data_IF_422563675195
#
_entry.id   IF_422563675195
#
_cell.length_a   1.000
_cell.length_b   1.000
_cell.length_c   1.000
_cell.angle_alpha   90.00
_cell.angle_beta   90.00
_cell.angle_gamma   90.00
#
_symmetry.space_group_name_H-M   'P 1'
#
loop_
_entity.id
_entity.type
_entity.pdbx_description
1 polymer ?
#
# COMPACT_ATOMS: atom_id res chain seq x y z
N UNK A 1 13.89 13.59 17.00
CA UNK A 1 12.91 14.52 15.98
C UNK A 1 12.33 13.85 15.20
N UNK A 2 12.71 12.40 14.40
CA UNK A 2 11.58 11.60 13.53
C UNK A 2 10.90 10.98 14.55
N UNK A 3 11.66 10.14 15.22
CA UNK A 3 11.16 9.60 16.70
C UNK A 3 9.58 10.41 17.38
N UNK A 4 9.94 11.73 17.60
CA UNK A 4 8.97 12.33 18.64
C UNK A 4 7.59 12.33 17.68
N UNK A 5 7.63 12.54 16.69
CA UNK A 5 6.64 12.54 15.10
C UNK A 5 5.66 12.08 15.34
N UNK A 6 6.25 10.28 15.26
CA UNK A 6 5.71 8.33 15.52
C UNK A 6 4.80 8.86 16.80
N UNK A 7 5.73 9.11 17.64
CA UNK A 7 5.11 9.18 18.88
C UNK A 7 3.75 10.34 19.52
N UNK A 8 4.11 11.54 18.83
CA UNK A 8 2.77 12.71 18.65
C UNK A 8 1.38 11.93 17.26
N UNK A 9 1.78 11.38 16.71
CA UNK A 9 1.07 10.69 16.07
C UNK A 9 0.15 9.44 16.64
N UNK A 10 0.82 8.47 17.27
CA UNK A 10 0.33 7.98 18.30
C UNK A 10 -0.50 8.50 18.92
N UNK A 11 -0.20 9.17 20.10
CA UNK A 11 -0.94 10.16 20.88
C UNK A 11 -2.01 10.43 20.00
N UNK A 12 -2.22 11.24 18.89
CA UNK A 12 -3.40 11.74 18.54
C UNK A 12 -4.16 10.02 18.24
N UNK A 13 -3.45 9.31 17.53
CA UNK A 13 -4.50 7.77 17.14
C UNK A 13 -5.31 7.45 18.37
N UNK A 14 -4.46 7.72 19.15
CA UNK A 14 -4.64 6.94 20.80
C UNK A 14 -6.43 7.46 21.23
N UNK A 15 -6.61 9.11 20.70
CA UNK A 15 -8.16 10.12 20.87
C UNK A 15 -8.83 9.57 20.35
N UNK A 16 -8.69 8.93 18.75
CA UNK A 16 -9.83 8.52 17.86
C UNK A 16 -10.86 7.75 18.10
N UNK A 17 -11.87 8.35 17.91
CA UNK A 17 -12.89 6.62 17.69
C UNK A 17 -13.27 6.23 16.77
N UNK A 18 -11.80 5.04 17.13
CA UNK A 18 -12.02 4.09 16.15
C UNK A 18 -13.11 3.20 15.92
N UNK A 19 -14.34 3.24 16.79
CA UNK A 19 -15.28 2.31 16.27
C UNK A 19 -16.21 2.73 15.56
N UNK A 20 -16.32 4.48 15.16
CA UNK A 20 -16.89 5.27 13.86
C UNK A 20 -15.91 4.45 12.96
N UNK A 21 -15.17 4.20 12.80
CA UNK A 21 -14.15 4.29 10.97
C UNK A 21 -14.99 2.96 10.78
N UNK A 22 -14.79 3.02 9.29
CA UNK A 22 -15.19 1.91 8.57
C UNK A 22 -14.27 1.07 8.43
N UNK A 23 -14.30 -0.15 7.85
CA UNK A 23 -12.87 -1.59 8.60
C UNK A 23 -12.21 -1.33 7.16
N UNK A 24 -12.20 -0.66 6.83
CA UNK A 24 -10.87 -0.54 5.26
C UNK A 24 -9.84 -0.80 5.93
N UNK A 25 -8.88 -0.57 4.68
CA UNK A 25 -7.41 -0.60 4.93
C UNK A 25 -6.93 0.92 4.72
N UNK A 26 -7.35 1.72 4.00
CA UNK A 26 -6.98 3.00 3.68
C UNK A 26 -8.15 3.61 4.48
N UNK A 27 -7.95 4.91 5.56
CA UNK A 27 -8.37 5.94 6.73
C UNK A 27 -9.76 4.92 7.09
N UNK A 28 -9.24 3.86 7.76
CA UNK A 28 -9.92 2.59 8.31
C UNK A 28 -9.70 2.12 9.71
N UNK A 29 -10.46 1.26 9.97
CA UNK A 29 -10.14 0.42 11.00
C UNK A 29 -8.72 -0.42 11.06
N UNK A 30 -8.66 -0.77 9.98
CA UNK A 30 -7.79 -1.98 9.78
C UNK A 30 -6.10 -0.70 9.42
N UNK A 31 -6.48 -0.30 9.08
CA UNK A 31 -5.25 0.80 8.72
C UNK A 31 -4.76 1.38 10.02
N UNK A 32 -5.50 1.46 10.75
CA UNK A 32 -5.46 1.99 12.43
C UNK A 32 -4.89 0.68 13.05
N UNK A 33 -5.40 -0.49 13.07
CA UNK A 33 -4.97 -1.78 13.17
C UNK A 33 -3.37 -1.77 12.82
N UNK A 34 -3.44 -1.78 12.13
CA UNK A 34 -1.87 -1.99 11.33
C UNK A 34 -0.17 -0.97 12.01
N UNK A 35 -0.92 0.06 11.82
CA UNK A 35 -0.48 1.20 12.89
C UNK A 35 0.25 1.34 14.33
N UNK A 36 -0.87 0.74 14.97
CA UNK A 36 -0.91 0.44 16.18
C UNK A 36 0.25 -0.84 16.57
N UNK A 37 0.26 -2.04 15.99
CA UNK A 37 0.77 -3.11 15.80
C UNK A 37 2.19 -2.54 15.37
N UNK A 38 2.66 -1.96 14.29
CA UNK A 38 3.61 -2.05 13.77
C UNK A 38 4.28 -0.55 14.64
N UNK A 39 3.59 0.00 15.60
CA UNK A 39 4.17 0.79 16.43
C UNK A 39 4.32 0.55 18.31
N UNK A 40 3.28 -0.74 17.96
CA UNK A 40 3.95 -1.53 18.90
C UNK A 40 5.00 -2.03 19.49
N UNK A 41 5.76 -2.78 18.08
CA UNK A 41 7.42 -3.54 18.17
C UNK A 41 7.95 -2.10 17.98
N UNK A 42 8.18 -1.26 17.14
CA UNK A 42 9.15 -0.10 17.21
C UNK A 42 9.30 0.46 18.36
N UNK A 43 8.48 0.53 19.71
CA UNK A 43 8.51 1.06 20.77
C UNK A 43 8.37 0.53 21.92
N UNK A 44 8.17 -1.05 21.82
CA UNK A 44 7.43 -2.22 22.78
C UNK A 44 6.30 -1.71 23.63
N UNK A 45 5.46 -0.95 23.19
CA UNK A 45 4.24 -0.63 23.36
C UNK A 45 3.02 -1.54 23.23
N UNK A 46 2.87 -1.83 24.84
CA UNK A 46 1.81 -3.06 25.28
C UNK A 46 0.54 -2.06 25.17
N UNK A 47 0.18 -1.13 25.31
CA UNK A 47 -0.95 -0.32 24.95
C UNK A 47 -1.74 -0.81 23.61
N UNK A 48 -0.22 -0.07 22.58
CA UNK A 48 -0.55 0.05 21.51
C UNK A 48 -0.82 -1.33 20.67
N UNK A 49 -0.16 -2.61 21.59
CA UNK A 49 -0.74 -3.89 20.83
C UNK A 49 -1.78 -4.17 21.51
N UNK A 50 -2.32 -3.48 22.70
CA UNK A 50 -3.70 -4.20 22.67
C UNK A 50 -5.13 -3.75 22.20
N UNK A 51 -4.46 -2.50 21.68
CA UNK A 51 -5.56 -1.92 20.88
C UNK A 51 -5.35 -2.47 19.46
N UNK A 52 -4.40 -2.94 19.26
CA UNK A 52 -4.51 -3.12 17.61
C UNK A 52 -5.38 -4.63 17.78
N UNK A 53 -4.93 -5.50 18.71
CA UNK A 53 -5.70 -7.07 19.16
C UNK A 53 -6.90 -6.95 19.44
N UNK A 54 -7.41 -5.14 19.70
CA UNK A 54 -8.82 -5.32 19.97
C UNK A 54 -9.52 -4.91 18.21
N UNK A 55 -8.84 -4.16 18.01
CA UNK A 55 -9.69 -3.45 16.23
C UNK A 55 -9.69 -4.58 15.25
N UNK A 56 -8.57 -5.61 15.58
CA UNK A 56 -8.62 -7.05 14.51
C UNK A 56 -9.62 -7.72 14.39
N UNK A 57 -10.18 -8.18 15.48
CA UNK A 57 -11.56 -8.90 15.90
C UNK A 57 -12.74 -8.20 15.18
N UNK A 58 -12.67 -6.76 15.40
CA UNK A 58 -14.04 -6.03 14.63
C UNK A 58 -14.01 -5.89 13.40
N UNK A 59 -12.88 -5.89 12.61
CA UNK A 59 -13.09 -5.40 11.67
C UNK A 59 -13.11 -6.91 10.94
N UNK A 60 -12.68 -8.20 11.25
CA UNK A 60 -12.96 -9.48 10.81
C UNK A 60 -14.40 -9.57 10.61
N UNK A 61 -15.55 -9.38 11.35
CA UNK A 61 -16.81 -9.38 11.45
C UNK A 61 -17.17 -8.75 10.15
N UNK A 62 -16.75 -7.95 9.29
CA UNK A 62 -17.28 -7.19 8.55
C UNK A 62 -17.10 -7.85 7.02
N UNK A 63 -16.02 -8.69 7.26
CA UNK A 63 -15.06 -9.28 5.89
C UNK A 63 -15.99 -9.53 5.27
N UNK A 64 -16.85 -10.33 5.21
CA UNK A 64 -17.98 -11.55 4.88
C UNK A 64 -18.49 -10.31 3.52
N UNK A 65 -18.95 -9.06 4.13
CA UNK A 65 -19.89 -8.40 3.82
C UNK A 65 -19.21 -7.20 2.74
N UNK A 66 -18.07 -7.49 2.29
CA UNK A 66 -17.12 -6.02 1.94
C UNK A 66 -16.67 -6.69 0.30
N UNK A 67 -16.30 -5.76 -0.37
CA UNK A 67 -15.90 -5.89 -2.09
C UNK A 67 -14.85 -6.44 -1.47
N UNK A 68 -14.27 -6.86 -3.16
CA UNK A 68 -13.00 -7.47 -3.53
C UNK A 68 -12.14 -5.97 -3.96
N UNK A 69 -11.84 -5.14 -3.01
CA UNK A 69 -11.11 -4.07 -3.11
C UNK A 69 -9.79 -4.03 -2.00
N UNK A 70 -8.78 -3.47 -2.62
CA UNK A 70 -7.43 -3.24 -1.58
C UNK A 70 -7.61 -2.23 -0.63
N UNK A 71 -8.58 -1.05 -0.94
CA UNK A 71 -8.42 -0.04 0.03
C UNK A 71 -9.65 0.42 0.56
N UNK A 72 -11.02 -0.01 0.64
CA UNK A 72 -12.31 -0.23 1.34
C UNK A 72 -12.47 -1.38 1.37
N UNK A 73 -11.70 -2.64 0.81
CA UNK A 73 -12.62 -3.99 0.77
C UNK A 73 -11.82 -5.17 1.57
N UNK A 74 -11.92 -6.41 1.34
CA UNK A 74 -11.51 -7.61 1.99
C UNK A 74 -10.31 -7.81 1.77
N UNK A 75 -9.83 -7.78 0.26
CA UNK A 75 -8.00 -7.96 -0.17
C UNK A 75 -7.55 -6.86 0.62
N UNK A 76 -8.12 -5.67 1.05
CA UNK A 76 -7.14 -5.12 1.71
C UNK A 76 -7.02 -5.37 3.17
N UNK A 77 -8.26 -6.15 4.13
CA UNK A 77 -8.21 -6.87 5.23
C UNK A 77 -7.23 -7.96 5.29
N UNK A 78 -7.49 -9.17 4.46
CA UNK A 78 -6.43 -9.97 4.15
C UNK A 78 -5.32 -9.74 4.03
N UNK A 79 -4.68 -8.51 3.21
CA UNK A 79 -3.52 -8.08 2.80
C UNK A 79 -2.79 -7.52 4.18
N UNK A 80 -3.50 -6.54 4.87
CA UNK A 80 -2.71 -6.72 5.97
C UNK A 80 -2.71 -7.52 6.77
N UNK A 81 -3.24 -8.41 7.52
CA UNK A 81 -3.46 -9.51 8.02
C UNK A 81 -2.39 -10.48 7.64
N UNK A 82 -1.73 -10.39 6.53
CA UNK A 82 -0.38 -11.30 5.94
C UNK A 82 0.10 -10.22 5.93
N UNK A 83 0.34 -8.99 5.61
CA UNK A 83 1.63 -8.41 6.37
C UNK A 83 2.00 -8.25 7.64
N UNK A 84 0.72 -8.10 8.92
CA UNK A 84 1.32 -8.58 10.11
C UNK A 84 1.88 -10.12 10.41
N UNK A 85 1.31 -10.83 9.42
CA UNK A 85 2.26 -12.04 9.74
C UNK A 85 3.82 -12.59 9.28
N UNK A 86 3.75 -11.67 7.58
CA UNK A 86 4.84 -11.97 7.40
C UNK A 86 6.01 -11.04 7.98
N UNK A 87 5.37 -10.45 8.95
CA UNK A 87 6.64 -9.69 9.97
C UNK A 87 6.38 -9.56 11.56
N UNK A 88 6.27 -11.51 11.52
CA UNK A 88 6.52 -11.85 12.58
C UNK A 88 5.13 -11.54 13.85
N UNK A 89 4.33 -10.63 13.47
CA UNK A 89 3.13 -9.58 14.14
C UNK A 89 2.41 -10.23 14.70
N UNK A 90 1.50 -10.55 14.04
CA UNK A 90 0.19 -11.75 13.54
C UNK A 90 0.39 -13.30 13.59
N UNK A 91 0.23 -13.70 14.44
CA UNK A 91 0.50 -15.41 14.81
C UNK A 91 -0.92 -16.04 13.11
N UNK A 92 -0.72 -16.54 12.21
CA UNK A 92 -2.06 -17.21 11.80
C UNK A 92 -2.24 -18.63 11.81
N UNK A 93 -3.78 -18.44 12.72
CA UNK A 93 -4.49 -19.14 13.51
C UNK A 93 -5.47 -19.83 12.01
N UNK A 94 -6.38 -20.84 12.50
CA UNK A 94 -7.32 -21.09 11.59
C UNK A 94 -8.32 -20.39 10.64
N UNK A 95 -8.75 -19.01 11.99
CA UNK A 95 -9.79 -18.30 11.22
C UNK A 95 -8.76 -17.26 10.09
N UNK A 96 -7.41 -16.94 10.43
CA UNK A 96 -6.90 -16.20 9.86
C UNK A 96 -6.57 -17.01 8.07
N UNK A 97 -6.48 -18.07 8.53
CA UNK A 97 -6.05 -19.09 7.17
C UNK A 97 -7.38 -19.79 6.44
N UNK A 98 -8.58 -19.42 6.87
CA UNK A 98 -9.76 -19.77 6.25
C UNK A 98 -10.25 -18.09 5.70
N UNK A 99 -10.15 -16.99 6.47
CA UNK A 99 -10.34 -15.77 5.48
C UNK A 99 -9.09 -15.69 4.46
N UNK A 100 -8.12 -16.17 4.59
CA UNK A 100 -7.42 -16.42 3.16
C UNK A 100 -7.60 -17.11 2.20
N UNK A 101 -8.26 -18.42 2.33
CA UNK A 101 -8.51 -19.43 1.71
C UNK A 101 -9.69 -18.90 0.70
N UNK A 102 -10.50 -18.05 1.57
CA UNK A 102 -11.95 -17.64 0.76
C UNK A 102 -12.01 -16.63 -0.09
N UNK A 103 -11.24 -16.12 0.48
CA UNK A 103 -10.92 -14.34 -0.69
C UNK A 103 -10.00 -14.76 -2.48
N UNK A 104 -8.63 -15.76 -1.32
CA UNK A 104 -8.20 -16.45 -2.84
C UNK A 104 -9.57 -17.29 -4.03
N UNK A 105 -10.02 -17.70 -2.97
CA UNK A 105 -11.18 -18.49 -4.04
C UNK A 105 -11.97 -17.75 -5.10
N UNK A 106 -12.23 -16.79 -3.93
CA UNK A 106 -13.19 -15.37 -4.76
C UNK A 106 -12.33 -14.51 -6.03
N UNK A 107 -11.02 -14.58 -5.82
CA UNK A 107 -10.47 -13.97 -6.33
C UNK A 107 -10.04 -15.37 -7.72
N UNK A 108 -9.55 -16.00 -7.69
CA UNK A 108 -9.66 -17.60 -8.70
C UNK A 108 -10.38 -17.35 -10.07
N UNK A 109 -11.61 -17.21 -9.02
CA UNK A 109 -13.36 -17.01 -10.01
C UNK A 109 -13.22 -15.69 -10.91
N UNK A 110 -12.61 -15.15 -10.14
CA UNK A 110 -12.40 -13.50 -11.29
C UNK A 110 -11.45 -13.93 -12.75
N UNK A 111 -10.23 -13.97 -12.12
CA UNK A 111 -9.00 -14.25 -12.87
C UNK A 111 -9.50 -15.48 -14.22
N UNK A 112 -9.60 -16.22 -13.73
CA UNK A 112 -9.82 -17.19 -15.01
C UNK A 112 -11.21 -16.85 -15.89
N UNK A 113 -12.35 -16.32 -14.99
CA UNK A 113 -13.83 -16.33 -15.95
C UNK A 113 -13.72 -15.36 -17.08
N UNK A 114 -13.11 -14.01 -16.59
CA UNK A 114 -13.25 -12.70 -17.32
C UNK A 114 -12.18 -11.96 -17.20
N UNK A 115 -12.30 -11.22 -18.08
CA UNK A 115 -11.03 -9.81 -17.96
C UNK A 115 -11.06 -9.17 -17.03
N UNK A 116 -10.35 -9.02 -16.16
CA UNK A 116 -10.44 -8.00 -14.70
C UNK A 116 -10.83 -6.21 -15.72
N UNK A 117 -12.06 -6.30 -15.47
CA UNK A 117 -12.26 -5.07 -15.19
C UNK A 117 -12.35 -4.47 -14.28
N UNK A 118 -11.66 -3.68 -14.62
CA UNK A 118 -11.42 -2.72 -13.66
C UNK A 118 -12.38 -1.57 -13.16
N UNK A 119 -13.03 -1.90 -12.19
CA UNK A 119 -14.24 -1.06 -11.44
C UNK A 119 -13.78 0.08 -11.47
N UNK A 120 -15.09 1.10 -11.68
CA UNK A 120 -15.26 2.22 -11.80
C UNK A 120 -14.30 3.11 -10.23
N UNK A 121 -14.35 2.54 -9.40
CA UNK A 121 -14.08 2.68 -7.93
C UNK A 121 -12.80 1.71 -7.05
N UNK A 122 -11.74 1.67 -8.23
CA UNK A 122 -10.62 0.69 -8.09
C UNK A 122 -9.50 1.15 -8.67
N UNK A 123 -8.64 1.94 -8.22
CA UNK A 123 -7.84 2.59 -8.71
C UNK A 123 -6.51 1.99 -8.54
N UNK A 124 -6.22 0.81 -8.54
CA UNK A 124 -4.97 0.28 -8.09
C UNK A 124 -5.51 -1.40 -8.67
N UNK A 125 -3.67 -2.05 -9.07
CA UNK A 125 -4.28 -3.64 -9.22
C UNK A 125 -4.21 -4.35 -8.01
N UNK A 126 -5.12 -3.79 -7.70
CA UNK A 126 -5.47 -4.68 -5.86
C UNK A 126 -5.12 -5.79 -6.09
N UNK A 127 -5.55 -6.78 -6.75
CA UNK A 127 -5.60 -8.62 -7.23
C UNK A 127 -3.95 -9.04 -7.14
N UNK A 128 -3.25 -7.93 -8.01
CA UNK A 128 -1.75 -8.15 -8.06
C UNK A 128 -0.90 -7.75 -6.78
N UNK A 129 -1.49 -6.69 -5.85
CA UNK A 129 -0.89 -6.19 -4.78
C UNK A 129 -0.69 -7.45 -3.60
N UNK A 130 -2.08 -7.87 -3.93
CA UNK A 130 -2.61 -8.97 -2.46
C UNK A 130 -2.08 -10.50 -3.24
N UNK A 131 -1.65 -11.21 -4.71
CA UNK A 131 -1.11 -12.42 -4.51
C UNK A 131 0.42 -12.29 -4.32
N UNK A 132 0.99 -11.05 -4.72
CA UNK A 132 2.22 -11.08 -4.47
C UNK A 132 2.59 -10.85 -3.11
N UNK A 133 1.83 -10.53 -2.01
CA UNK A 133 1.83 -10.34 -0.78
C UNK A 133 2.04 -12.15 -0.02
N UNK A 134 1.51 -13.14 -0.91
CA UNK A 134 1.36 -14.13 -0.29
C UNK A 134 2.19 -15.51 -0.85
N UNK A 135 3.29 -15.08 -1.67
CA UNK A 135 4.38 -15.26 -2.48
C UNK A 135 5.36 -15.62 -1.44
N UNK A 136 5.85 -16.97 -0.68
CA UNK A 136 6.73 -17.26 -0.29
C UNK A 136 8.08 -18.33 -0.94
N UNK A 137 9.36 -17.95 -0.31
CA UNK A 137 10.34 -18.86 -1.34
C UNK A 137 10.37 -20.14 -0.66
N UNK A 138 10.01 -20.89 0.25
CA UNK A 138 9.81 -22.04 0.89
C UNK A 138 9.36 -22.82 -0.35
N UNK A 139 9.81 -24.13 -0.81
CA UNK A 139 9.32 -24.90 -1.29
C UNK A 139 8.11 -25.90 -1.01
N UNK A 140 7.39 -25.78 -1.81
CA UNK A 140 5.81 -26.26 -1.06
C UNK A 140 4.74 -26.61 -2.36
N UNK A 141 3.84 -26.80 -2.44
CA UNK A 141 2.50 -26.84 -3.31
C UNK A 141 1.92 -25.53 -3.04
N UNK A 142 2.07 -25.08 -2.00
CA UNK A 142 1.40 -23.92 -1.87
C UNK A 142 1.59 -22.57 -2.81
N UNK A 143 3.10 -22.68 -2.54
CA UNK A 143 4.29 -21.53 -3.52
C UNK A 143 4.05 -21.96 -5.09
N UNK A 144 3.90 -23.01 -5.88
CA UNK A 144 4.00 -23.48 -6.98
C UNK A 144 2.18 -22.85 -7.37
N UNK A 145 1.54 -23.40 -7.02
CA UNK A 145 -0.09 -22.68 -6.68
C UNK A 145 -0.02 -21.17 -6.85
N UNK A 146 0.40 -20.25 -6.11
CA UNK A 146 1.14 -18.92 -6.47
C UNK A 146 1.78 -18.27 -7.14
N UNK A 147 2.51 -19.23 -7.79
CA UNK A 147 3.45 -18.94 -8.80
C UNK A 147 2.12 -18.64 -10.04
N UNK A 148 2.22 -19.92 -10.43
CA UNK A 148 0.86 -19.99 -11.85
C UNK A 148 0.06 -18.82 -11.33
N UNK A 149 -0.70 -18.60 -10.46
CA UNK A 149 -1.45 -17.08 -10.80
C UNK A 149 -1.11 -15.80 -10.63
N UNK A 150 0.34 -15.67 -10.30
CA UNK A 150 1.38 -14.46 -10.07
C UNK A 150 1.56 -14.38 -12.19
N UNK A 151 2.30 -15.99 -12.77
CA UNK A 151 2.22 -15.61 -14.12
C UNK A 151 0.85 -15.18 -15.23
N UNK A 152 -0.12 -15.72 -14.53
CA UNK A 152 -1.63 -15.83 -15.40
C UNK A 152 -2.15 -13.97 -15.11
N UNK A 153 -1.31 -13.06 -13.73
CA UNK A 153 -1.42 -11.75 -13.29
C UNK A 153 -0.65 -10.99 -14.24
N UNK A 154 0.62 -11.89 -14.87
CA UNK A 154 1.63 -11.15 -16.03
C UNK A 154 1.02 -10.96 -17.17
N UNK A 155 0.24 -12.01 -17.40
CA UNK A 155 -0.68 -11.95 -18.49
C UNK A 155 -1.68 -10.96 -19.38
N UNK A 156 -2.19 -10.45 -17.86
CA UNK A 156 -3.37 -9.50 -17.22
C UNK A 156 -2.87 -8.47 -17.43
N UNK A 157 -1.47 -7.71 -17.29
CA UNK A 157 -1.00 -6.68 -16.99
C UNK A 157 -0.53 -6.47 -18.32
N UNK A 158 -0.16 -7.86 -19.26
CA UNK A 158 -0.10 -7.32 -20.60
C UNK A 158 -0.93 -6.82 -21.41
N UNK A 159 -2.14 -7.72 -21.23
CA UNK A 159 -3.52 -7.06 -21.76
C UNK A 159 -3.94 -5.82 -20.88
N UNK A 160 -3.95 -5.47 -20.32
CA UNK A 160 -3.93 -4.30 -19.65
C UNK A 160 -3.23 -3.17 -20.52
N UNK A 161 -1.67 -3.08 -20.45
CA UNK A 161 -0.75 -2.26 -21.14
C UNK A 161 -0.94 -2.47 -22.51
N UNK A 162 -0.76 -3.33 -23.15
CA UNK A 162 -1.16 -3.25 -24.80
C UNK A 162 -2.18 -3.48 -24.97
N UNK A 163 -3.73 -2.94 -24.09
CA UNK A 163 -5.17 -2.97 -24.75
C UNK A 163 -5.56 -4.25 -25.63
N UNK A 164 -5.48 -5.40 -25.39
CA UNK A 164 -5.45 -6.25 -26.18
C UNK A 164 -6.73 -6.71 -26.33
N UNK A 165 -7.78 -6.26 -25.62
CA UNK A 165 -8.96 -6.59 -25.61
C UNK A 165 -10.03 -5.09 -25.75
N UNK A 166 -10.02 -5.35 -27.24
CA UNK A 166 -10.55 -4.02 -27.71
C UNK A 166 -11.79 -3.58 -27.07
N UNK A 167 -12.66 -2.13 -26.27
CA UNK A 167 -13.47 -2.09 -25.92
C UNK A 167 -13.37 -1.86 -24.02
N UNK A 168 -12.81 -2.87 -23.36
CA UNK A 168 -12.09 -3.05 -22.06
C UNK A 168 -11.27 -2.18 -21.49
N UNK A 169 -10.38 -1.89 -21.87
CA UNK A 169 -9.06 -1.31 -21.56
C UNK A 169 -8.51 -0.24 -22.96
N UNK A 170 -8.37 1.08 -22.35
CA UNK A 170 -7.88 2.39 -22.98
C UNK A 170 -6.58 2.66 -22.27
N UNK A 171 -5.74 3.46 -22.60
CA UNK A 171 -4.55 4.12 -22.01
C UNK A 171 -4.94 5.48 -21.74
N UNK A 172 -6.26 6.16 -22.31
CA UNK A 172 -6.51 7.13 -22.16
C UNK A 172 -6.81 7.49 -20.93
N UNK A 173 -8.04 6.10 -20.47
CA UNK A 173 -8.59 6.04 -19.46
C UNK A 173 -8.32 5.20 -18.37
N UNK A 174 -7.22 4.83 -18.32
CA UNK A 174 -6.78 4.28 -17.38
C UNK A 174 -5.83 5.14 -16.03
N UNK A 175 -6.31 5.47 -14.60
CA UNK A 175 -5.94 5.74 -13.84
C UNK A 175 -4.08 5.78 -14.03
N UNK A 176 -3.85 6.44 -13.35
CA UNK A 176 -2.07 6.21 -13.05
C UNK A 176 -1.86 5.74 -11.80
N UNK A 177 -2.68 5.63 -11.22
CA UNK A 177 -2.62 4.72 -9.63
C UNK A 177 -2.47 3.05 -10.27
N UNK A 178 -3.10 3.14 -11.36
CA UNK A 178 -3.56 1.45 -12.14
C UNK A 178 -2.44 1.04 -12.63
N UNK A 179 -1.47 2.42 -13.21
CA UNK A 179 -0.06 2.03 -13.81
C UNK A 179 0.71 1.54 -13.03
N UNK A 180 0.96 2.96 -11.92
CA UNK A 180 1.80 2.29 -10.71
C UNK A 180 1.75 1.67 -10.33
N UNK A 181 0.97 0.61 -9.92
CA UNK A 181 0.51 -0.29 -8.84
C UNK A 181 0.80 -1.94 -9.73
N UNK A 182 0.78 -1.41 -11.20
CA UNK A 182 0.83 -2.61 -12.15
C UNK A 182 2.74 -2.66 -11.93
N UNK A 183 3.22 -1.12 -12.23
CA UNK A 183 4.91 -1.08 -11.93
C UNK A 183 5.04 -1.97 -10.85
N UNK A 184 4.77 -1.46 -9.63
CA UNK A 184 4.72 -2.57 -8.42
C UNK A 184 4.97 -3.40 -8.46
N UNK A 185 4.01 -4.81 -9.02
CA UNK A 185 3.59 -5.69 -9.32
C UNK A 185 4.46 -6.59 -9.82
N UNK A 186 4.87 -6.31 -11.14
CA UNK A 186 5.75 -6.33 -12.33
C UNK A 186 7.32 -6.31 -11.84
N UNK A 187 7.77 -5.11 -11.11
CA UNK A 187 8.98 -4.89 -10.82
C UNK A 187 8.77 -6.50 -8.99
N UNK A 188 8.09 -6.73 -8.52
CA UNK A 188 8.14 -7.53 -7.63
C UNK A 188 8.16 -8.67 -8.49
N UNK A 189 7.20 -9.42 -9.24
CA UNK A 189 7.75 -10.52 -9.67
C UNK A 189 9.13 -10.79 -10.18
N UNK A 190 9.67 -9.76 -11.55
CA UNK A 190 10.92 -9.88 -11.27
C UNK A 190 12.19 -9.87 -10.78
N UNK A 191 11.76 -9.48 -9.31
CA UNK A 191 12.77 -9.56 -8.48
C UNK A 191 12.86 -11.05 -7.98
N UNK A 192 11.58 -11.53 -7.94
CA UNK A 192 11.17 -13.32 -8.19
C UNK A 192 11.67 -14.45 -8.63
N UNK A 193 11.97 -13.72 -9.81
CA UNK A 193 12.78 -14.72 -10.66
C UNK A 193 11.15 -15.10 -11.95
N UNK A 194 10.06 -15.01 -11.43
CA UNK A 194 8.55 -15.50 -12.31
C UNK A 194 8.90 -14.68 -13.79
N UNK A 195 8.87 -15.37 -14.60
CA UNK A 195 8.88 -14.86 -16.00
C UNK A 195 9.32 -13.11 -15.89
N UNK A 196 10.55 -13.37 -15.34
CA UNK A 196 11.39 -12.03 -15.57
C UNK A 196 11.63 -11.80 -17.51
N UNK A 197 11.58 -12.31 -17.96
CA UNK A 197 11.69 -11.83 -19.76
C UNK A 197 10.17 -10.97 -19.92
N UNK A 198 9.28 -11.56 -19.95
CA UNK A 198 7.56 -11.17 -19.93
C UNK A 198 7.38 -9.46 -19.12
N UNK A 199 7.76 -9.81 -17.54
CA UNK A 199 8.02 -8.94 -16.84
C UNK A 199 8.68 -7.66 -17.37
N UNK A 200 10.11 -7.92 -17.76
CA UNK A 200 10.78 -6.53 -17.84
C UNK A 200 10.03 -5.81 -19.35
N UNK A 201 9.87 -6.70 -20.09
CA UNK A 201 9.29 -6.40 -21.37
C UNK A 201 7.97 -5.09 -21.05
N UNK A 202 7.12 -5.71 -20.13
CA UNK A 202 6.08 -5.04 -19.62
C UNK A 202 6.42 -3.94 -18.75
N UNK A 203 7.50 -3.71 -18.02
CA UNK A 203 7.94 -2.81 -17.62
C UNK A 203 8.61 -1.46 -18.35
N UNK A 204 9.44 -1.98 -19.66
CA UNK A 204 9.59 -0.77 -20.59
C UNK A 204 8.46 -0.52 -21.71
N UNK A 205 7.31 -1.45 -21.43
CA UNK A 205 6.37 -0.52 -22.22
C UNK A 205 5.26 0.44 -21.35
N UNK A 206 5.51 0.43 -19.96
CA UNK A 206 4.72 1.27 -19.24
C UNK A 206 5.04 2.61 -19.42
N UNK A 207 6.12 3.12 -19.99
CA UNK A 207 6.60 4.62 -20.68
C UNK A 207 5.52 4.74 -21.26
N UNK A 208 5.21 4.57 -22.27
CA UNK A 208 4.29 4.49 -23.78
C UNK A 208 3.00 4.56 -23.32
N UNK A 209 2.53 3.66 -22.36
CA UNK A 209 0.97 4.05 -21.54
C UNK A 209 0.82 5.20 -20.90
N UNK A 210 2.53 5.56 -20.04
CA UNK A 210 2.30 7.40 -19.42
C UNK A 210 2.45 8.37 -20.21
N UNK A 211 2.60 8.03 -21.65
CA UNK A 211 2.34 8.98 -22.14
C UNK A 211 0.89 9.62 -22.99
N UNK A 212 0.46 7.87 -22.65
CA UNK A 212 -1.17 8.51 -23.24
C UNK A 212 -1.99 8.70 -22.56
N UNK A 213 -1.79 8.20 -20.84
CA UNK A 213 -2.72 8.70 -19.93
C UNK A 213 -3.35 10.23 -20.08
N UNK A 214 -4.39 10.81 -19.81
CA UNK A 214 -4.92 12.00 -19.77
C UNK A 214 -4.78 12.98 -18.76
N UNK A 215 -5.36 12.06 -17.45
CA UNK A 215 -4.92 12.93 -15.78
C UNK A 215 -4.14 11.89 -15.24
N UNK A 216 -3.33 13.14 -14.94
CA UNK A 216 -1.93 12.43 -14.36
C UNK A 216 -1.86 13.49 -12.93
N UNK A 217 -2.66 12.58 -11.87
CA UNK A 217 -2.71 13.42 -9.98
C UNK A 217 -1.75 13.46 -9.75
N UNK A 218 -1.32 14.60 -9.08
CA UNK A 218 -0.07 14.73 -8.72
C UNK A 218 0.83 14.09 -7.91
N UNK A 219 -0.02 12.77 -6.77
CA UNK A 219 0.08 12.15 -6.07
C UNK A 219 0.77 10.91 -6.64
N UNK A 220 -0.08 10.10 -7.62
CA UNK A 220 0.15 8.91 -8.66
C UNK A 220 1.59 9.37 -9.76
N UNK A 221 1.30 10.45 -10.20
CA UNK A 221 2.81 10.78 -10.86
C UNK A 221 3.86 11.09 -10.08
N UNK A 222 4.19 11.15 -8.97
CA UNK A 222 4.77 11.37 -7.65
C UNK A 222 5.72 9.85 -7.95
N UNK A 223 4.57 9.17 -7.41
CA UNK A 223 5.65 7.33 -6.96
C UNK A 223 5.35 7.27 -8.50
N UNK A 224 4.82 7.13 -9.75
CA UNK A 224 5.26 6.96 -10.89
C UNK A 224 6.58 7.23 -11.56
N UNK A 225 7.24 8.11 -10.83
CA UNK A 225 8.48 8.93 -11.19
C UNK A 225 9.40 8.14 -10.56
N UNK A 226 9.27 7.90 -8.91
CA UNK A 226 10.39 6.85 -8.41
C UNK A 226 9.85 5.49 -8.66
N UNK A 227 9.18 4.85 -9.53
CA UNK A 227 9.82 3.69 -10.01
C UNK A 227 10.16 3.88 -11.47
N UNK A 228 10.13 4.71 -12.01
CA UNK A 228 11.12 4.94 -13.36
C UNK A 228 12.49 5.53 -12.67
N UNK A 229 12.94 5.51 -11.21
CA UNK A 229 14.28 6.08 -11.05
C UNK A 229 14.34 7.80 -11.28
N UNK A 230 13.19 8.49 -12.00
CA UNK A 230 13.69 9.73 -12.23
C UNK A 230 13.43 11.03 -11.12
N UNK A 231 13.84 11.76 -11.59
CA UNK A 231 14.01 13.08 -10.52
C UNK A 231 12.71 13.73 -10.49
N UNK A 232 11.69 13.10 -9.52
CA UNK A 232 10.44 14.13 -9.47
C UNK A 232 10.74 15.57 -8.37
N UNK A 233 10.14 16.80 -8.66
CA UNK A 233 10.23 17.50 -8.16
C UNK A 233 9.24 17.67 -7.23
N UNK A 234 9.12 17.96 -5.62
CA UNK A 234 8.09 18.17 -4.75
C UNK A 234 7.46 19.46 -5.43
N UNK A 235 6.05 19.50 -4.81
CA UNK A 235 5.09 20.28 -5.57
C UNK A 235 5.51 21.51 -4.55
N UNK A 236 5.80 22.83 -5.26
CA UNK A 236 6.33 24.50 -4.51
C UNK A 236 5.14 24.77 -4.25
N UNK A 237 5.54 25.86 -3.41
CA UNK A 237 4.49 27.13 -2.50
C UNK A 237 3.14 26.35 -1.87
N UNK A 238 3.26 25.29 -1.39
CA UNK A 238 1.87 24.65 -0.52
C UNK A 238 2.15 24.81 0.78
N UNK A 239 1.05 24.82 1.34
CA UNK A 239 1.21 24.51 2.84
C UNK A 239 1.51 23.63 3.78
N UNK A 240 1.64 23.81 5.11
CA UNK A 240 2.02 22.82 6.00
C UNK A 240 1.31 21.51 5.72
N UNK A 241 0.02 21.82 5.62
CA UNK A 241 -0.96 20.74 5.82
C UNK A 241 -1.49 19.99 4.54
N UNK A 242 -0.76 20.45 3.73
CA UNK A 242 -1.30 20.40 2.09
C UNK A 242 0.23 19.06 1.84
N UNK A 243 1.23 19.91 2.53
CA UNK A 243 2.23 18.59 2.45
C UNK A 243 2.31 17.56 3.62
N UNK A 244 1.54 17.62 4.71
CA UNK A 244 1.17 16.65 5.69
C UNK A 244 0.56 15.60 4.76
N UNK A 245 -1.03 15.70 4.11
CA UNK A 245 -1.77 15.22 3.57
C UNK A 245 -0.57 14.07 2.44
N UNK A 246 0.02 14.84 1.67
CA UNK A 246 0.91 14.27 0.66
C UNK A 246 1.81 13.34 1.53
N UNK A 247 2.34 13.42 2.37
CA UNK A 247 3.34 12.86 2.78
C UNK A 247 2.88 11.56 3.35
N UNK A 248 1.47 11.80 4.30
CA UNK A 248 0.98 10.67 4.62
C UNK A 248 0.06 9.71 3.39
N UNK A 249 0.01 10.43 2.39
CA UNK A 249 -0.50 9.31 1.33
C UNK A 249 0.53 8.63 0.85
N UNK A 250 1.93 9.28 0.85
CA UNK A 250 2.98 8.57 0.10
C UNK A 250 3.55 7.70 1.36
N UNK A 251 3.15 8.26 2.60
CA UNK A 251 3.77 6.86 3.86
C UNK A 251 2.96 5.68 3.44
N UNK A 252 1.73 5.80 3.33
CA UNK A 252 0.54 4.73 2.57
C UNK A 252 1.21 4.05 1.64
N UNK A 253 1.39 4.31 0.32
CA UNK A 253 2.10 3.49 -0.30
C UNK A 253 3.48 2.96 -0.31
N UNK A 254 4.24 3.79 0.57
CA UNK A 254 5.50 3.23 0.99
C UNK A 254 5.23 1.67 1.86
N UNK A 255 4.45 1.76 2.44
CA UNK A 255 3.88 0.51 3.07
C UNK A 255 3.49 -0.35 1.90
N UNK A 256 2.51 -0.01 1.56
CA UNK A 256 1.48 -0.92 0.58
C UNK A 256 2.49 -1.45 -0.62
N UNK A 257 3.89 -0.80 -1.01
CA UNK A 257 4.45 -1.44 -2.06
C UNK A 257 5.91 -1.75 -1.02
N UNK A 258 6.26 -1.59 -0.15
CA UNK A 258 7.87 -2.38 0.60
C UNK A 258 8.51 -1.38 -0.01
N UNK A 259 8.46 -0.05 -0.26
CA UNK A 259 8.99 0.82 -1.65
C UNK A 259 9.51 1.94 -0.49
N UNK A 260 10.24 2.15 0.46
CA UNK A 260 10.70 3.58 1.44
C UNK A 260 11.07 4.42 0.58
N UNK A 261 11.59 4.99 -0.52
CA UNK A 261 11.90 5.65 -1.21
C UNK A 261 11.05 6.21 -1.61
N UNK A 262 9.49 6.01 -1.64
CA UNK A 262 8.45 6.73 -2.24
C UNK A 262 8.34 7.94 -1.17
N UNK A 263 8.49 7.81 0.05
CA UNK A 263 8.54 8.68 1.33
C UNK A 263 9.44 9.47 2.03
N UNK A 264 11.18 8.48 2.57
CA UNK A 264 12.11 9.03 2.48
C UNK A 264 12.74 10.28 1.70
N UNK A 265 12.63 10.02 0.29
CA UNK A 265 12.95 10.74 -0.99
C UNK A 265 12.14 12.00 -1.08
N UNK A 266 10.80 11.71 -0.55
CA UNK A 266 9.76 13.07 -0.85
C UNK A 266 10.30 14.00 0.91
N UNK A 267 10.35 13.20 2.05
CA UNK A 267 10.83 13.72 2.91
C UNK A 267 11.88 14.41 3.32
N UNK A 268 13.22 13.88 2.68
CA UNK A 268 14.44 14.44 2.70
C UNK A 268 14.31 15.65 1.71
N UNK A 269 13.44 15.73 0.46
CA UNK A 269 13.54 16.93 -0.03
C UNK A 269 12.57 17.84 0.34
N UNK A 270 11.34 17.87 0.83
CA UNK A 270 11.02 18.98 1.72
C UNK A 270 11.61 19.29 2.79
N UNK A 271 12.45 19.03 3.52
CA UNK A 271 13.38 19.23 4.57
C UNK A 271 14.31 20.36 4.34
N UNK A 272 14.64 19.75 2.72
CA UNK A 272 15.75 21.14 2.35
C UNK A 272 15.09 22.58 2.12
N UNK A 273 13.76 21.86 1.29
CA UNK A 273 12.81 23.31 0.96
C UNK A 273 12.21 24.07 1.79
N UNK A 274 12.29 23.40 3.04
CA UNK A 274 11.20 23.61 3.96
C UNK A 274 12.01 23.18 5.37
N UNK A 275 12.68 24.09 5.80
CA UNK A 275 13.24 23.62 7.05
C UNK A 275 12.75 23.36 8.72
N UNK A 276 11.76 24.18 7.97
CA UNK A 276 10.22 24.88 9.31
C UNK A 276 9.72 23.46 9.39
N UNK A 277 9.43 22.60 8.26
CA UNK A 277 8.27 22.03 8.31
C UNK A 277 8.31 21.11 9.39
N UNK A 278 9.21 20.28 9.74
CA UNK A 278 8.92 19.59 11.04
C UNK A 278 8.02 20.03 12.44
N UNK A 279 8.86 21.73 12.88
CA UNK A 279 8.43 22.21 13.94
C UNK A 279 6.29 22.37 13.22
N UNK A 280 6.60 22.79 12.17
CA UNK A 280 4.81 23.13 11.81
C UNK A 280 3.86 21.89 11.92
N UNK A 281 4.94 20.54 11.18
CA UNK A 281 4.06 19.34 11.18
C UNK A 281 3.66 18.53 12.71
N UNK A 282 4.56 19.53 13.63
CA UNK A 282 4.01 19.01 15.37
C UNK A 282 3.39 19.43 16.07
N UNK A 283 3.16 21.00 15.54
CA UNK A 283 2.02 21.65 15.51
C UNK A 283 0.44 21.12 15.16
N UNK A 284 0.61 20.96 14.03
CA UNK A 284 -0.22 20.36 13.34
C UNK A 284 -1.78 19.04 13.86
N UNK A 285 -0.53 18.38 14.28
CA UNK A 285 -0.51 16.83 14.47
C UNK A 285 -1.15 17.24 15.61
N UNK A 286 -0.40 18.01 17.04
CA UNK A 286 -0.99 18.09 18.13
C UNK A 286 -2.39 18.90 18.70
N UNK A 287 -2.65 20.09 17.18
CA UNK A 287 -4.13 20.79 17.39
C UNK A 287 -4.86 20.75 16.60
N UNK A 288 -4.56 20.45 15.31
CA UNK A 288 -5.62 20.63 13.98
C UNK A 288 -5.83 19.29 14.05
N UNK A 289 -7.03 18.83 13.38
CA UNK A 289 -7.96 18.15 12.80
C UNK A 289 -7.48 17.71 11.75
N UNK A 290 -6.32 16.39 11.91
CA UNK A 290 -6.06 15.28 10.56
C UNK A 290 -6.76 14.58 10.93
N UNK A 291 -7.14 13.62 9.81
CA UNK A 291 -7.69 12.44 9.30
C UNK A 291 -7.05 11.19 9.60
N UNK A 292 -7.58 10.79 10.13
CA UNK A 292 -7.07 8.89 10.03
C UNK A 292 -6.00 8.46 9.09
N UNK A 293 -6.75 8.82 7.92
CA UNK A 293 -5.92 8.09 7.06
C UNK A 293 -4.27 8.78 6.82
N UNK A 294 -4.19 10.06 7.07
CA UNK A 294 -2.80 10.61 6.82
C UNK A 294 -1.83 10.80 8.03
N UNK A 295 -3.02 10.69 9.89
CA UNK A 295 -1.94 10.41 10.67
C UNK A 295 -1.27 8.36 10.45
N UNK A 296 -1.89 7.72 9.74
CA UNK A 296 -2.06 6.56 9.70
C UNK A 296 -0.68 6.65 8.79
N UNK A 297 -0.90 6.81 7.57
CA UNK A 297 -0.10 7.39 6.21
C UNK A 297 1.22 7.51 6.28
N UNK A 298 1.07 9.02 7.36
CA UNK A 298 2.73 9.74 8.00
C UNK A 298 2.88 8.13 8.65
N UNK A 299 2.46 8.08 10.09
CA UNK A 299 3.11 6.75 10.22
C UNK A 299 3.55 5.82 9.73
N UNK A 300 3.02 5.25 9.06
CA UNK A 300 3.76 3.66 7.84
C UNK A 300 4.92 4.63 7.50
N UNK A 301 4.92 5.69 6.80
CA UNK A 301 5.92 6.15 6.05
C UNK A 301 7.22 6.35 7.38
N UNK A 302 7.28 6.47 8.15
CA UNK A 302 8.38 7.05 9.18
C UNK A 302 8.99 5.67 10.19
N UNK A 303 7.77 4.67 10.00
CA UNK A 303 7.72 3.37 10.90
C UNK A 303 8.80 2.67 9.71
N UNK A 304 8.65 2.59 8.29
CA UNK A 304 9.38 2.20 7.32
C UNK A 304 10.28 2.30 7.02
N UNK A 305 10.30 3.80 7.23
CA UNK A 305 12.29 4.38 6.82
C UNK A 305 13.15 4.08 8.32
N UNK A 306 12.47 3.90 9.51
CA UNK A 306 13.21 3.72 10.57
C UNK A 306 13.70 2.33 10.65
N UNK A 307 13.57 1.40 9.78
CA UNK A 307 13.59 0.39 9.73
C UNK A 307 15.23 0.03 8.98
N UNK A 308 15.15 1.00 7.52
CA UNK A 308 16.38 0.20 6.90
C UNK A 308 17.73 1.35 7.70
N UNK A 309 17.26 2.64 8.27
CA UNK A 309 18.37 3.16 9.44
C UNK A 309 19.13 2.30 10.32
N UNK A 310 18.58 1.38 11.14
CA UNK A 310 19.18 0.56 11.63
C UNK A 310 19.55 -0.87 10.80
N UNK A 311 19.53 -0.87 9.59
CA UNK A 311 20.65 -2.24 8.75
C UNK A 311 21.58 -1.50 8.32
N UNK A 312 22.01 0.13 8.15
CA UNK A 312 23.03 0.44 7.60
C UNK A 312 23.80 0.76 9.07
N UNK A 313 23.63 0.74 10.22
CA UNK A 313 24.79 0.74 11.02
C UNK A 313 25.11 -0.66 12.21
N UNK A 314 24.74 -1.66 11.79
CA UNK A 314 25.56 -2.93 11.67
C UNK A 314 26.61 -3.79 11.39
#
# INVERSE_FOLDING_TARGET
MKRELVDDIYKRLLNEDWKGLPPYLKGGQMGMCMFMALYSEYRNCGKARSLSARILPEVIKFIQYMPNRLLDGKTGIAWGMKYLSNNAILEEDDTIRNIHSTIQNECLNYCFATPIYLPEKEYLFSIGIYWAQLFKQEDSLERYIIEERLLALVDECDRQLHCTIKGIYSPKDMPLSVLHSILYFLKKINKEHIDSYQTQKLIESAENVYSKIKSKELLDDYIYHVFIKRTNNLPKNHTANFYLEFLGNLGFYSLLYSYPDIFSAALKRLNEQRPSFYSEATQIIRKENITVETLCGLGFGLLTHTKQDNYEEQ
#
